data_IF_270898949831
#
_entry.id   IF_270898949831
#
_cell.length_a   1.000
_cell.length_b   1.000
_cell.length_c   1.000
_cell.angle_alpha   90.00
_cell.angle_beta   90.00
_cell.angle_gamma   90.00
#
_symmetry.space_group_name_H-M   'P 1'
#
loop_
_entity.id
_entity.type
_entity.pdbx_description
1 polymer ?
#
# COMPACT_ATOMS: atom_id res chain seq x y z
N UNK A 1 -4.05 -16.11 -0.54
CA UNK A 1 -3.29 -15.00 -0.10
C UNK A 1 -4.33 -14.17 1.17
N UNK A 2 -3.43 -13.79 2.09
CA UNK A 2 -4.29 -13.09 3.12
C UNK A 2 -3.76 -11.77 3.05
N UNK A 3 -5.07 -10.65 3.95
CA UNK A 3 -5.10 -9.63 3.59
C UNK A 3 -4.40 -9.01 5.14
N UNK A 4 -4.20 -7.44 5.41
CA UNK A 4 -3.69 -6.77 6.32
C UNK A 4 -4.94 -6.52 6.58
N UNK A 5 -4.44 -6.43 8.58
CA UNK A 5 -5.87 -5.81 9.07
C UNK A 5 -5.48 -3.79 8.83
N UNK A 6 -6.57 -3.33 8.81
CA UNK A 6 -6.50 -2.24 8.17
C UNK A 6 -6.82 -1.31 9.52
N UNK A 7 -5.85 -0.14 9.13
CA UNK A 7 -5.84 0.73 10.78
C UNK A 7 -7.19 1.38 11.60
N UNK A 8 -7.94 1.55 10.84
CA UNK A 8 -9.21 1.51 11.68
C UNK A 8 -9.63 0.42 12.51
N UNK A 9 -9.60 -0.74 11.85
CA UNK A 9 -9.68 -1.86 12.52
C UNK A 9 -8.67 -2.28 13.64
N UNK A 10 -7.77 -1.09 14.11
CA UNK A 10 -6.36 -1.57 15.24
C UNK A 10 -5.18 -2.02 14.32
N UNK A 11 -4.81 -2.45 12.87
CA UNK A 11 -3.59 -2.32 12.57
C UNK A 11 -2.93 -1.46 11.82
N UNK A 12 -2.10 -1.71 11.11
CA UNK A 12 -1.19 -0.84 11.18
C UNK A 12 0.29 -0.82 10.24
N UNK A 13 1.17 -0.30 10.15
CA UNK A 13 2.32 -0.94 9.81
C UNK A 13 2.60 -0.41 7.91
N UNK A 14 2.03 0.79 7.99
CA UNK A 14 1.94 1.71 6.54
C UNK A 14 0.79 0.90 5.39
N UNK A 15 0.21 -0.44 5.79
CA UNK A 15 -0.46 -0.99 4.44
C UNK A 15 -1.42 -0.11 4.79
N UNK A 16 -2.20 0.46 4.23
CA UNK A 16 -3.77 0.67 3.12
C UNK A 16 -4.78 -0.71 3.07
N UNK A 17 -5.94 0.01 3.62
CA UNK A 17 -6.95 -1.07 3.19
C UNK A 17 -6.85 -1.68 2.17
N UNK A 18 -6.67 -1.17 1.29
CA UNK A 18 -6.35 -1.73 -0.58
C UNK A 18 -5.08 -2.50 -1.07
N UNK A 19 -4.01 -2.36 0.03
CA UNK A 19 -3.09 -2.95 -0.08
C UNK A 19 -2.20 -2.02 -0.34
N UNK A 20 -1.78 -1.18 -0.79
CA UNK A 20 -1.18 -0.05 -1.37
C UNK A 20 -0.17 0.26 0.17
N UNK A 21 0.96 0.44 -0.13
CA UNK A 21 1.99 0.70 1.23
C UNK A 21 2.19 2.30 1.23
N UNK A 22 1.69 3.06 2.15
CA UNK A 22 1.85 4.29 2.11
C UNK A 22 3.19 5.01 3.27
N UNK A 23 4.22 5.06 2.03
CA UNK A 23 5.22 5.83 2.43
C UNK A 23 5.72 6.00 1.48
N UNK A 24 6.09 7.65 2.04
CA UNK A 24 6.45 9.18 1.07
C UNK A 24 7.89 8.67 0.30
N UNK A 25 8.89 8.17 0.74
CA UNK A 25 9.52 7.24 -0.63
C UNK A 25 9.08 6.50 -1.30
N UNK A 26 7.87 6.29 -1.98
CA UNK A 26 7.07 5.72 -2.69
C UNK A 26 6.37 6.64 -3.61
N UNK A 27 6.51 7.81 -3.67
CA UNK A 27 5.83 9.02 -3.98
C UNK A 27 6.98 9.34 -4.83
N UNK A 28 6.22 10.68 -5.77
CA UNK A 28 6.95 11.52 -6.66
C UNK A 28 7.71 12.47 -5.52
N UNK A 29 7.68 12.82 -4.68
CA UNK A 29 7.86 14.33 -3.42
C UNK A 29 9.05 13.21 -2.62
N UNK A 30 8.95 12.10 -1.97
CA UNK A 30 9.82 11.26 -1.61
C UNK A 30 11.12 10.55 -2.46
N UNK A 31 10.75 10.24 -3.67
CA UNK A 31 11.50 9.48 -4.24
C UNK A 31 12.70 10.11 -5.05
N UNK A 32 13.99 9.63 -4.85
CA UNK A 32 14.88 10.19 -5.63
C UNK A 32 15.90 9.11 -6.13
N UNK A 33 16.85 9.50 -7.09
CA UNK A 33 16.98 9.10 -8.14
C UNK A 33 18.26 8.20 -7.70
N UNK A 34 18.65 8.25 -6.37
CA UNK A 34 19.80 7.58 -6.01
C UNK A 34 19.14 6.75 -4.51
N UNK A 35 17.46 6.67 -4.12
CA UNK A 35 17.26 5.31 -3.75
C UNK A 35 17.51 4.37 -4.25
N UNK A 36 18.44 3.34 -3.54
CA UNK A 36 18.36 1.78 -3.88
C UNK A 36 17.15 1.02 -3.79
N UNK A 37 16.53 -0.25 -4.41
CA UNK A 37 15.94 -0.97 -3.81
C UNK A 37 16.22 -1.63 -2.86
N UNK A 38 17.33 -1.94 -2.40
CA UNK A 38 17.54 -1.82 -0.70
C UNK A 38 17.54 -1.37 0.28
N UNK A 39 17.96 -0.41 -0.07
CA UNK A 39 17.50 0.99 1.48
C UNK A 39 15.69 1.39 1.28
N UNK A 40 14.97 0.83 0.23
CA UNK A 40 13.53 1.12 0.35
C UNK A 40 13.17 -0.37 0.77
N UNK A 41 13.32 -1.69 0.25
CA UNK A 41 12.68 -2.69 1.35
C UNK A 41 12.99 -2.59 2.63
N UNK A 42 14.36 -2.17 3.40
CA UNK A 42 14.77 -2.07 4.64
C UNK A 42 13.67 -0.81 5.23
N UNK A 43 13.58 0.30 4.30
CA UNK A 43 12.97 1.15 4.91
C UNK A 43 11.21 0.78 5.45
N UNK A 44 10.88 0.04 4.72
CA UNK A 44 9.38 -0.26 4.62
C UNK A 44 9.03 -1.78 5.37
N UNK A 45 10.10 -2.06 5.37
CA UNK A 45 10.17 -3.69 6.44
C UNK A 45 10.27 -2.80 8.13
N UNK A 46 10.97 -2.05 8.44
CA UNK A 46 11.07 -0.80 9.71
C UNK A 46 9.64 -0.64 9.74
N UNK A 47 9.15 0.57 8.80
CA UNK A 47 7.83 0.57 8.94
C UNK A 47 6.77 -0.20 9.37
N UNK A 48 6.45 -1.24 8.43
CA UNK A 48 5.77 -2.38 8.52
C UNK A 48 5.44 -3.13 10.05
N UNK A 49 7.60 -2.89 10.58
CA UNK A 49 7.43 -3.67 11.71
C UNK A 49 7.32 -2.83 13.14
N UNK A 50 7.29 -1.49 12.72
CA UNK A 50 6.95 -0.37 13.76
C UNK A 50 5.79 -0.54 14.75
N UNK A 51 6.18 0.13 15.78
CA UNK A 51 5.06 -0.45 17.19
C UNK A 51 4.49 0.95 17.15
N UNK A 52 4.63 2.10 16.74
CA UNK A 52 4.27 3.28 16.88
C UNK A 52 3.64 3.49 14.72
N UNK A 53 2.36 4.31 14.74
CA UNK A 53 1.12 3.78 16.04
C UNK A 53 1.11 2.78 15.98
N UNK A 54 1.07 1.37 15.49
CA UNK A 54 0.69 0.28 15.78
C UNK A 54 1.60 -0.55 14.37
N UNK A 55 2.23 -2.09 14.85
CA UNK A 55 2.47 -3.21 13.63
C UNK A 55 1.35 -3.56 12.63
N UNK A 56 1.99 -3.38 11.61
CA UNK A 56 1.62 -5.03 10.34
C UNK A 56 0.78 -6.22 11.04
N UNK A 57 -0.39 -6.32 10.97
CA UNK A 57 -1.00 -7.66 11.10
C UNK A 57 -2.17 -8.38 10.38
N UNK A 58 -1.87 -9.46 10.05
CA UNK A 58 -2.70 -10.40 9.12
C UNK A 58 -4.22 -10.45 9.65
N UNK A 59 -5.18 -10.14 9.22
CA UNK A 59 -6.82 -10.22 9.33
C UNK A 59 -6.63 -11.52 9.11
N UNK A 60 -7.32 -11.83 10.28
CA UNK A 60 -7.84 -13.79 10.06
C UNK A 60 -8.58 -14.08 9.11
N UNK A 61 -8.55 -15.35 8.42
CA UNK A 61 -9.51 -16.01 7.83
C UNK A 61 -10.60 -15.84 8.40
N UNK A 62 -11.80 -15.87 7.93
CA UNK A 62 -13.03 -15.81 7.88
C UNK A 62 -13.78 -14.72 9.18
N UNK A 63 -13.32 -13.34 9.04
CA UNK A 63 -13.85 -12.49 9.13
C UNK A 63 -13.63 -11.73 8.00
N UNK A 64 -13.78 -11.86 7.22
CA UNK A 64 -14.53 -11.30 5.95
C UNK A 64 -16.07 -11.22 5.22
N UNK A 65 -16.76 -10.41 4.58
CA UNK A 65 -17.94 -11.02 4.32
C UNK A 65 -17.78 -11.56 3.42
N UNK A 66 -18.56 -12.83 3.06
CA UNK A 66 -19.07 -13.91 2.21
C UNK A 66 -18.74 -13.65 0.81
N UNK A 67 -18.10 -14.35 -0.13
CA UNK A 67 -17.92 -13.61 -1.70
C UNK A 67 -16.03 -13.03 -1.86
N UNK A 68 -15.48 -12.24 -0.64
CA UNK A 68 -14.59 -11.27 -0.63
C UNK A 68 -13.14 -12.37 -0.86
N UNK A 69 -12.63 -12.38 -2.05
CA UNK A 69 -11.18 -12.77 -2.43
C UNK A 69 -10.16 -12.37 -1.74
N UNK A 70 -9.82 -13.22 -0.66
CA UNK A 70 -8.56 -12.54 0.24
C UNK A 70 -7.41 -12.11 -0.42
N UNK A 71 -7.29 -12.16 -1.36
CA UNK A 71 -5.98 -11.51 -2.06
C UNK A 71 -6.77 -9.41 -2.73
N UNK A 72 -5.26 -9.02 -2.38
CA UNK A 72 -5.49 -7.23 -2.91
C UNK A 72 -5.48 -7.39 -4.26
N UNK A 73 -6.49 -6.60 -4.88
CA UNK A 73 -6.45 -6.39 -6.57
C UNK A 73 -5.64 -4.89 -6.59
N UNK A 74 -5.18 -5.16 -8.14
CA UNK A 74 -4.45 -3.80 -8.76
C UNK A 74 -5.31 -2.50 -8.60
N UNK A 75 -6.49 -2.41 -9.09
CA UNK A 75 -7.51 -1.31 -8.76
C UNK A 75 -7.73 -1.15 -7.40
N UNK A 76 -7.57 -2.03 -6.48
CA UNK A 76 -7.78 -1.28 -5.05
C UNK A 76 -6.62 -0.76 -4.94
N UNK A 77 -5.70 -1.32 -4.84
CA UNK A 77 -4.37 -0.78 -4.55
C UNK A 77 -4.13 0.57 -5.13
N UNK A 78 -4.27 1.08 -6.62
CA UNK A 78 -4.14 1.91 -6.79
C UNK A 78 -5.07 3.03 -6.64
N UNK A 79 -6.58 3.26 -6.04
CA UNK A 79 -7.26 3.99 -5.52
C UNK A 79 -7.02 4.02 -4.11
N UNK A 80 -6.13 2.97 -3.57
CA UNK A 80 -5.85 2.99 -2.03
C UNK A 80 -4.82 3.97 -1.92
N UNK A 81 -3.58 3.88 -2.82
CA UNK A 81 -2.51 4.88 -2.90
C UNK A 81 -2.92 6.43 -3.55
N UNK A 82 -3.80 6.74 -4.06
CA UNK A 82 -4.13 7.99 -4.51
C UNK A 82 -4.97 8.50 -3.09
N UNK A 83 -5.45 7.79 -2.50
CA UNK A 83 -6.09 8.48 -0.85
C UNK A 83 -5.23 8.32 -0.02
N UNK A 84 -4.00 7.34 -0.12
CA UNK A 84 -2.85 8.23 1.09
C UNK A 84 -2.30 9.36 0.65
N UNK A 85 -1.87 9.71 -0.66
CA UNK A 85 -1.17 10.52 -1.58
C UNK A 85 -2.28 11.63 -1.03
N UNK A 86 -3.71 11.60 -1.01
CA UNK A 86 -4.19 12.74 -0.95
C UNK A 86 -4.53 13.29 1.00
N UNK A 87 -4.32 12.18 1.74
CA UNK A 87 -4.13 12.17 2.89
C UNK A 87 -2.74 12.86 3.43
N UNK A 88 -1.95 12.86 3.12
CA UNK A 88 -0.49 12.97 3.19
C UNK A 88 -0.04 14.63 2.44
N UNK A 89 -0.76 14.81 1.93
CA UNK A 89 -0.56 15.91 0.97
C UNK A 89 0.83 15.78 -0.46
N UNK A 90 0.91 14.22 -0.91
CA UNK A 90 1.39 14.06 -1.84
C UNK A 90 0.88 13.79 -3.16
N UNK A 91 2.03 14.60 -4.22
CA UNK A 91 1.77 14.57 -6.12
C UNK A 91 1.78 13.46 -6.04
N UNK A 92 0.06 12.96 -7.30
CA UNK A 92 0.00 12.18 -7.78
C UNK A 92 0.44 12.55 -9.22
N UNK A 93 1.14 11.96 -9.76
CA UNK A 93 1.93 11.99 -11.09
C UNK A 93 0.36 12.21 -12.17
N UNK A 94 0.68 13.00 -13.15
CA UNK A 94 -0.58 13.12 -14.36
C UNK A 94 -0.49 12.04 -14.74
N UNK A 95 0.14 11.10 -15.04
CA UNK A 95 0.10 9.76 -16.36
C UNK A 95 0.32 8.62 -15.55
N UNK A 96 -0.43 9.10 -13.91
CA UNK A 96 -0.59 7.59 -13.39
C UNK A 96 -1.28 7.38 -13.43
N UNK A 97 -2.43 7.27 -14.34
CA UNK A 97 -3.80 7.00 -14.35
C UNK A 97 -3.17 5.90 -15.76
N UNK A 98 -2.12 6.28 -16.95
CA UNK A 98 -2.02 5.91 -18.09
C UNK A 98 -1.07 4.34 -17.51
N UNK A 99 -0.07 4.40 -17.06
CA UNK A 99 0.69 3.73 -16.32
C UNK A 99 0.02 2.34 -15.55
N UNK A 100 -1.13 2.61 -14.83
CA UNK A 100 -1.65 1.26 -14.25
C UNK A 100 -2.53 0.69 -15.23
N UNK A 101 -3.43 1.63 -16.63
CA UNK A 101 -3.49 0.60 -17.80
C UNK A 101 -2.90 -0.32 -19.13
N UNK A 102 -1.52 0.39 -18.81
CA UNK A 102 -0.59 0.04 -19.93
C UNK A 102 0.32 -2.01 -18.65
N UNK A 103 -0.52 -2.51 -17.85
CA UNK A 103 -0.50 -3.67 -17.61
C UNK A 103 -1.08 -4.09 -18.48
N UNK A 104 -0.22 -5.33 -19.09
CA UNK A 104 -1.06 -6.52 -19.86
C UNK A 104 -1.53 -7.43 -19.09
N UNK A 105 -3.43 -7.49 -19.05
CA UNK A 105 -3.73 -8.67 -18.58
C UNK A 105 -3.00 -10.02 -19.06
N UNK A 106 -2.10 -10.56 -18.04
CA UNK A 106 -1.41 -12.07 -18.85
C UNK A 106 -2.47 -12.52 -18.39
N UNK A 107 -2.67 -13.93 -19.52
CA UNK A 107 -3.45 -14.50 -19.71
C UNK A 107 -2.86 -15.92 -18.88
#
# INVERSE_FOLDING_TARGET
RPRFLPFANGGGGHVTAGGAICHAVLTTDGWLCTTTIESILLQLRMAMASVDPKPARLQIRGTYADGDNNSYGTREAVEAYKRACMVHGWTIPADFDQTVAEEPQQH
#
